data_IF_771768442923
#
_entry.id   IF_771768442923
#
_cell.length_a   1.000
_cell.length_b   1.000
_cell.length_c   1.000
_cell.angle_alpha   90.00
_cell.angle_beta   90.00
_cell.angle_gamma   90.00
#
_symmetry.space_group_name_H-M   'P 1'
#
loop_
_entity.id
_entity.type
_entity.pdbx_description
1 polymer ?
#
# COMPACT_ATOMS: atom_id res chain seq x y z
N UNK A 1 -3.76 -28.09 -12.54
CA UNK A 1 -4.29 -26.68 -11.88
C UNK A 1 -4.79 -27.37 -10.69
N UNK A 2 -4.75 -28.23 -10.18
CA UNK A 2 -5.08 -28.27 -8.64
C UNK A 2 -4.01 -28.69 -8.26
N UNK A 3 -2.62 -29.25 -8.34
CA UNK A 3 -1.38 -29.22 -7.60
C UNK A 3 -1.13 -28.06 -7.24
N UNK A 4 -1.25 -26.80 -8.06
CA UNK A 4 -0.84 -25.16 -7.75
C UNK A 4 -1.72 -24.75 -6.78
N UNK A 5 -2.73 -24.81 -6.51
CA UNK A 5 -3.99 -24.19 -5.70
C UNK A 5 -3.44 -24.86 -4.51
N UNK A 6 -3.29 -25.96 -4.03
CA UNK A 6 -2.77 -26.61 -2.92
C UNK A 6 -1.59 -26.29 -2.30
N UNK A 7 -0.57 -25.66 -3.00
CA UNK A 7 0.51 -25.29 -2.84
C UNK A 7 0.79 -23.78 -2.49
N UNK A 8 -0.30 -22.85 -3.33
CA UNK A 8 -0.90 -21.93 -2.78
C UNK A 8 -1.47 -21.78 -1.61
N UNK A 9 -2.69 -22.48 -1.34
CA UNK A 9 -3.19 -22.49 0.46
C UNK A 9 -2.18 -22.98 1.79
N UNK A 10 -1.17 -23.77 1.42
CA UNK A 10 -0.17 -24.18 2.09
C UNK A 10 0.95 -23.04 1.80
N UNK A 11 1.08 -22.19 1.24
CA UNK A 11 1.88 -21.09 1.42
C UNK A 11 1.53 -20.32 2.22
N UNK A 12 0.35 -19.75 1.92
CA UNK A 12 -0.58 -18.90 2.34
C UNK A 12 -0.90 -18.83 4.45
N UNK A 13 -1.58 -20.61 4.27
CA UNK A 13 -1.16 -21.03 5.48
C UNK A 13 -0.15 -21.17 6.74
N UNK A 14 1.13 -21.12 6.00
CA UNK A 14 2.53 -21.24 6.68
C UNK A 14 2.59 -19.85 6.74
N UNK A 15 2.55 -18.53 5.71
CA UNK A 15 3.04 -17.15 6.10
C UNK A 15 1.93 -16.72 7.06
N UNK A 16 0.48 -17.30 7.45
CA UNK A 16 -0.12 -16.79 8.72
C UNK A 16 -0.11 -17.18 9.97
N UNK A 17 0.76 -18.50 9.63
CA UNK A 17 0.95 -18.81 10.84
C UNK A 17 2.66 -18.05 11.28
N UNK A 18 3.45 -17.53 10.74
CA UNK A 18 4.61 -17.24 10.62
C UNK A 18 4.10 -15.75 11.34
N UNK A 19 3.16 -15.30 10.85
CA UNK A 19 2.65 -13.81 11.36
C UNK A 19 1.65 -13.92 12.91
N UNK A 20 1.36 -15.07 13.12
CA UNK A 20 0.78 -15.10 13.98
C UNK A 20 1.76 -15.50 15.35
N UNK A 21 2.65 -16.63 14.79
CA UNK A 21 3.49 -16.83 15.88
C UNK A 21 4.80 -15.20 16.16
N UNK A 22 5.09 -14.86 15.07
CA UNK A 22 5.49 -13.20 15.43
C UNK A 22 5.35 -12.21 16.42
N UNK A 23 3.70 -12.45 15.78
CA UNK A 23 2.85 -10.91 16.62
C UNK A 23 2.82 -12.09 18.07
N UNK A 24 2.62 -12.93 18.49
CA UNK A 24 2.54 -13.35 19.88
C UNK A 24 3.55 -13.77 20.55
N UNK A 25 5.19 -14.34 19.77
CA UNK A 25 6.19 -13.28 19.91
C UNK A 25 6.21 -12.29 20.71
N UNK A 26 6.23 -10.86 19.91
CA UNK A 26 6.09 -9.60 20.48
C UNK A 26 5.16 -9.12 21.62
N UNK A 27 4.05 -9.84 21.85
CA UNK A 27 3.31 -9.87 22.84
C UNK A 27 4.14 -10.38 23.90
N UNK A 28 3.93 -12.01 23.84
CA UNK A 28 4.89 -12.65 24.44
C UNK A 28 6.17 -12.12 25.39
N UNK A 29 7.29 -11.65 24.34
CA UNK A 29 8.37 -10.78 24.86
C UNK A 29 8.42 -9.58 25.65
N UNK A 30 6.91 -8.93 25.07
CA UNK A 30 6.94 -7.38 26.11
C UNK A 30 6.17 -8.33 27.61
N UNK A 31 5.25 -9.36 27.40
CA UNK A 31 4.51 -9.76 28.44
C UNK A 31 5.94 -10.26 29.85
N UNK A 32 6.51 -10.92 28.74
CA UNK A 32 7.57 -11.99 30.10
C UNK A 32 9.12 -10.67 30.40
N UNK A 33 9.16 -9.73 30.27
CA UNK A 33 9.99 -8.64 30.30
C UNK A 33 9.18 -8.52 32.05
N UNK A 34 7.91 -7.82 31.73
CA UNK A 34 6.59 -6.95 32.72
C UNK A 34 7.25 -8.27 33.66
N UNK A 35 6.59 -9.59 33.07
CA UNK A 35 6.02 -10.48 34.49
C UNK A 35 7.64 -10.95 35.19
N UNK A 36 8.71 -10.40 34.76
CA UNK A 36 9.82 -11.25 35.56
C UNK A 36 10.98 -9.74 35.86
N UNK A 37 10.41 -8.63 35.58
CA UNK A 37 11.11 -7.00 35.81
C UNK A 37 12.69 -7.47 35.58
N UNK A 38 12.67 -8.00 34.00
CA UNK A 38 13.97 -8.17 33.62
C UNK A 38 14.57 -6.87 33.13
N UNK A 39 15.85 -6.27 33.12
CA UNK A 39 16.70 -5.26 32.93
C UNK A 39 16.96 -5.86 31.15
N UNK A 40 16.55 -5.12 30.20
CA UNK A 40 17.19 -5.43 28.72
C UNK A 40 18.52 -4.93 28.63
N UNK A 41 19.40 -6.03 28.54
CA UNK A 41 20.57 -5.65 28.05
C UNK A 41 20.81 -5.39 26.99
N UNK A 42 20.96 -4.68 26.45
CA UNK A 42 21.64 -4.15 24.67
C UNK A 42 22.76 -4.84 24.22
N UNK A 43 22.94 -5.89 23.74
CA UNK A 43 24.10 -6.38 23.40
C UNK A 43 24.61 -5.24 22.21
N UNK A 44 26.43 -5.04 22.18
CA UNK A 44 26.83 -4.34 20.82
C UNK A 44 26.68 -5.12 19.52
N UNK A 45 26.15 -6.66 19.37
CA UNK A 45 26.20 -6.86 17.90
C UNK A 45 24.91 -7.65 18.21
N UNK A 46 24.56 -7.98 16.62
CA UNK A 46 23.68 -8.99 16.57
C UNK A 46 23.71 -9.96 15.96
N UNK A 47 23.71 -11.68 16.18
CA UNK A 47 23.82 -12.38 15.55
C UNK A 47 22.56 -13.13 14.93
N UNK A 48 22.13 -12.28 13.42
CA UNK A 48 21.21 -12.23 12.56
C UNK A 48 20.72 -13.87 12.59
N UNK A 49 21.58 -14.49 12.33
CA UNK A 49 21.50 -16.44 12.32
C UNK A 49 21.03 -16.92 13.43
N UNK A 50 21.41 -16.33 14.44
CA UNK A 50 21.10 -16.78 15.65
C UNK A 50 19.61 -16.54 16.29
N UNK A 51 19.56 -15.59 16.25
CA UNK A 51 17.88 -14.49 16.35
C UNK A 51 17.51 -15.06 15.24
N UNK A 52 17.34 -15.34 14.41
CA UNK A 52 16.44 -15.83 13.20
C UNK A 52 15.85 -17.58 13.51
N UNK A 53 16.69 -18.40 14.23
CA UNK A 53 16.44 -19.81 14.49
C UNK A 53 15.83 -19.82 15.85
N UNK A 54 15.91 -18.66 16.73
CA UNK A 54 15.40 -18.33 18.16
C UNK A 54 14.46 -18.18 17.41
N UNK A 55 14.17 -17.24 16.70
CA UNK A 55 12.17 -16.64 16.50
C UNK A 55 11.43 -17.49 15.98
N UNK A 56 12.08 -18.93 15.53
CA UNK A 56 11.26 -20.03 15.05
C UNK A 56 10.80 -21.03 16.12
N UNK A 57 12.24 -21.24 16.76
CA UNK A 57 12.20 -22.08 18.05
C UNK A 57 11.11 -21.54 19.03
N UNK A 58 11.01 -20.08 19.19
CA UNK A 58 10.14 -19.29 20.26
C UNK A 58 8.49 -20.19 20.12
N UNK A 59 8.10 -20.37 21.49
CA UNK A 59 7.72 -20.23 22.60
C UNK A 59 8.83 -21.01 23.30
N UNK A 60 9.20 -22.58 22.79
CA UNK A 60 9.99 -23.55 22.98
C UNK A 60 11.38 -23.01 23.67
N UNK A 61 12.11 -22.00 23.47
CA UNK A 61 13.40 -21.56 24.00
C UNK A 61 13.30 -22.05 25.08
N UNK A 62 14.79 -21.93 25.96
CA UNK A 62 15.04 -22.42 26.76
C UNK A 62 15.08 -20.67 27.46
N UNK A 63 15.00 -20.92 29.19
CA UNK A 63 15.10 -19.40 29.99
C UNK A 63 16.01 -18.58 29.30
N UNK A 64 17.37 -19.36 29.16
CA UNK A 64 18.45 -18.40 29.16
C UNK A 64 18.17 -17.52 27.46
N UNK A 65 17.77 -18.78 26.38
CA UNK A 65 17.63 -18.13 25.05
C UNK A 65 16.71 -17.47 24.93
N UNK A 66 15.82 -17.53 25.88
CA UNK A 66 14.28 -16.11 25.41
C UNK A 66 15.13 -15.11 25.72
N UNK A 67 15.91 -14.98 27.34
CA UNK A 67 16.76 -13.49 27.83
C UNK A 67 17.47 -12.98 26.50
N UNK A 68 18.43 -14.34 25.59
CA UNK A 68 19.41 -13.09 24.75
C UNK A 68 18.59 -13.50 23.68
N UNK A 69 17.31 -13.23 23.05
CA UNK A 69 16.37 -13.57 22.14
C UNK A 69 15.58 -12.17 22.28
N UNK A 70 15.39 -11.79 23.47
CA UNK A 70 14.60 -10.41 23.96
C UNK A 70 15.76 -9.09 23.88
N UNK A 71 16.50 -9.69 24.24
CA UNK A 71 17.92 -8.17 24.41
C UNK A 71 18.64 -8.32 22.78
N UNK A 72 18.21 -9.01 21.94
CA UNK A 72 18.66 -8.87 20.09
C UNK A 72 17.61 -8.09 19.79
N UNK A 73 16.33 -8.92 20.32
CA UNK A 73 15.06 -8.15 19.75
C UNK A 73 14.99 -6.90 20.00
N UNK A 74 15.25 -6.09 21.56
CA UNK A 74 15.21 -4.98 21.65
C UNK A 74 16.40 -4.06 21.09
N UNK A 75 17.60 -4.64 21.10
CA UNK A 75 18.96 -4.28 19.61
C UNK A 75 18.06 -3.82 18.43
N UNK A 76 17.92 -4.68 18.47
CA UNK A 76 17.33 -4.53 16.77
C UNK A 76 16.20 -3.72 16.58
N UNK A 77 15.25 -3.46 17.47
CA UNK A 77 14.09 -2.32 17.72
C UNK A 77 14.90 -0.87 17.68
N UNK A 78 15.82 -0.94 18.37
CA UNK A 78 16.14 0.17 18.63
C UNK A 78 17.28 0.64 17.33
N UNK A 79 18.19 -0.23 16.56
CA UNK A 79 18.89 0.06 16.00
C UNK A 79 17.74 0.62 14.05
N UNK A 80 16.75 -0.25 14.27
CA UNK A 80 15.91 -0.59 13.45
C UNK A 80 14.32 0.51 13.63
N UNK A 81 14.23 1.90 14.20
CA UNK A 81 13.33 2.34 14.88
C UNK A 81 11.58 2.57 13.78
N UNK A 82 11.59 1.03 12.57
CA UNK A 82 10.81 0.97 11.66
C UNK A 82 10.64 -0.19 11.41
N UNK A 83 11.88 -0.91 11.30
CA UNK A 83 11.77 -2.16 10.80
C UNK A 83 11.04 -3.77 11.21
N UNK A 84 9.73 -3.08 11.51
CA UNK A 84 8.84 -4.74 12.38
C UNK A 84 9.57 -5.90 11.40
N UNK A 85 9.26 -7.11 12.33
CA UNK A 85 9.82 -8.48 11.79
C UNK A 85 9.22 -8.80 10.52
N UNK A 86 7.87 -8.09 9.86
CA UNK A 86 6.93 -8.61 8.73
C UNK A 86 8.17 -7.91 7.79
N UNK A 87 8.76 -6.64 8.25
CA UNK A 87 9.82 -6.34 7.07
C UNK A 87 10.69 -6.59 6.59
N UNK A 88 11.55 -7.25 8.13
CA UNK A 88 12.61 -7.99 7.82
C UNK A 88 12.29 -9.23 6.60
N UNK A 89 11.44 -10.03 7.16
CA UNK A 89 10.90 -11.51 6.50
C UNK A 89 10.85 -10.78 4.97
N UNK A 90 9.74 -9.97 4.49
CA UNK A 90 9.73 -9.33 3.41
C UNK A 90 11.52 -8.63 2.57
N UNK A 91 12.27 -8.32 3.14
CA UNK A 91 13.71 -8.39 2.93
C UNK A 91 14.33 -9.52 2.78
N UNK A 92 14.35 -10.60 3.28
CA UNK A 92 14.92 -12.20 3.35
C UNK A 92 15.26 -12.94 1.96
N UNK A 93 14.73 -11.33 0.95
CA UNK A 93 14.73 -12.11 -0.73
C UNK A 93 16.26 -12.19 -1.08
N UNK A 94 17.22 -11.52 -0.31
CA UNK A 94 18.26 -11.93 0.01
C UNK A 94 19.16 -13.27 -0.67
N UNK A 95 18.94 -13.97 -1.79
CA UNK A 95 19.36 -15.27 -2.16
C UNK A 95 18.04 -15.90 -3.33
N UNK A 96 16.65 -15.52 -3.18
CA UNK A 96 15.64 -16.16 -4.03
C UNK A 96 15.09 -15.06 -5.00
N UNK A 97 15.58 -15.70 -6.29
CA UNK A 97 15.81 -14.76 -7.54
C UNK A 97 14.30 -13.94 -7.70
N UNK A 98 14.60 -12.60 -8.69
CA UNK A 98 13.29 -11.87 -8.78
C UNK A 98 12.02 -12.15 -8.92
N UNK A 99 11.46 -13.15 -9.72
CA UNK A 99 10.57 -13.78 -9.54
C UNK A 99 9.98 -14.55 -8.32
N UNK A 100 10.33 -14.91 -7.25
CA UNK A 100 10.43 -15.30 -6.38
C UNK A 100 9.98 -13.99 -5.44
N UNK A 101 10.71 -13.12 -5.31
CA UNK A 101 10.08 -11.38 -4.69
C UNK A 101 9.02 -11.18 -5.36
N UNK A 102 8.49 -11.00 -6.87
CA UNK A 102 7.63 -10.23 -6.91
C UNK A 102 6.53 -11.23 -7.01
N UNK A 103 6.15 -12.34 -6.59
CA UNK A 103 5.01 -13.33 -6.79
C UNK A 103 4.57 -13.78 -5.14
N UNK A 104 5.59 -14.09 -4.24
CA UNK A 104 5.57 -14.72 -3.17
C UNK A 104 5.18 -13.57 -1.73
N UNK A 105 5.75 -12.10 -2.20
CA UNK A 105 5.71 -11.52 -1.03
C UNK A 105 4.51 -10.19 -1.24
N UNK A 106 4.03 -10.13 0.23
CA UNK A 106 2.63 -9.23 0.09
C UNK A 106 2.78 -7.92 -0.62
N UNK A 107 4.12 -7.65 -0.43
CA UNK A 107 4.69 -6.07 -1.48
C UNK A 107 4.56 -6.50 -3.00
N UNK A 108 5.10 -7.23 -3.71
CA UNK A 108 5.60 -8.08 -4.36
C UNK A 108 4.23 -8.12 -5.35
N UNK A 109 3.00 -9.01 -4.39
CA UNK A 109 1.59 -8.81 -5.11
C UNK A 109 0.65 -7.42 -5.22
N UNK A 110 1.14 -6.78 -4.47
CA UNK A 110 0.46 -5.51 -4.70
C UNK A 110 1.12 -4.19 -5.47
N UNK A 111 2.23 -4.77 -5.65
CA UNK A 111 2.89 -3.50 -6.82
C UNK A 111 2.63 -4.42 -8.36
N UNK A 112 2.34 -5.49 -8.46
CA UNK A 112 2.02 -6.31 -9.58
C UNK A 112 0.77 -5.47 -9.56
N UNK A 113 -0.42 -5.99 -8.90
CA UNK A 113 -1.15 -5.47 -8.82
C UNK A 113 -1.91 -4.14 -9.42
N UNK A 114 -1.10 -3.09 -8.89
CA UNK A 114 -1.21 -1.55 -8.86
C UNK A 114 -0.28 -1.54 -10.37
N UNK A 115 0.49 -2.27 -11.06
CA UNK A 115 0.91 -2.45 -12.52
C UNK A 115 -0.11 -2.87 -13.28
N UNK A 116 -0.41 -3.49 -12.86
CA UNK A 116 -1.51 -4.31 -13.68
C UNK A 116 -2.80 -3.12 -13.91
N UNK A 117 -3.25 -2.65 -13.01
CA UNK A 117 -4.32 -1.95 -12.77
C UNK A 117 -4.06 -0.38 -13.76
N UNK A 118 -2.70 0.31 -13.59
CA UNK A 118 -1.68 1.08 -14.60
C UNK A 118 -2.10 0.51 -15.76
N UNK A 119 -1.90 -0.51 -16.45
CA UNK A 119 -1.72 -0.91 -17.95
C UNK A 119 -3.05 -0.89 -18.53
N UNK A 120 -4.18 -1.61 -17.43
CA UNK A 120 -5.32 -1.37 -18.01
C UNK A 120 -5.79 -0.02 -18.40
N UNK A 121 -5.62 0.98 -17.63
CA UNK A 121 -6.27 2.25 -17.91
C UNK A 121 -5.12 2.86 -18.38
N UNK A 122 -4.06 2.45 -18.84
CA UNK A 122 -3.15 3.18 -20.11
C UNK A 122 -3.66 2.56 -21.54
N UNK A 123 -3.88 0.98 -21.25
CA UNK A 123 -4.42 0.49 -22.62
C UNK A 123 -5.81 0.87 -23.05
N UNK A 124 -6.80 1.34 -22.08
CA UNK A 124 -8.18 1.97 -22.60
C UNK A 124 -7.99 3.05 -22.65
N UNK A 125 -6.87 4.37 -22.19
CA UNK A 125 -7.00 5.45 -22.61
C UNK A 125 -6.03 5.47 -23.89
N UNK A 126 -5.39 4.52 -24.51
CA UNK A 126 -5.22 4.54 -26.07
C UNK A 126 -6.25 4.42 -27.08
N UNK A 127 -6.75 2.69 -26.51
CA UNK A 127 -8.28 2.33 -27.41
C UNK A 127 -9.22 3.45 -27.60
N UNK A 128 -9.44 4.40 -26.25
CA UNK A 128 -10.69 5.73 -26.30
C UNK A 128 -9.79 6.68 -27.27
N UNK A 129 -8.30 6.72 -27.21
CA UNK A 129 -8.00 7.92 -28.25
C UNK A 129 -7.78 7.59 -29.76
N UNK A 130 -7.70 6.58 -30.01
CA UNK A 130 -7.71 6.01 -31.16
C UNK A 130 -9.18 5.57 -31.60
N UNK A 131 -10.19 5.55 -30.98
CA UNK A 131 -11.54 5.36 -31.52
C UNK A 131 -12.23 6.65 -31.53
N UNK A 132 -13.58 7.01 -32.26
CA UNK A 132 -13.99 8.45 -32.32
C UNK A 132 -15.51 8.39 -32.16
N UNK A 133 -15.74 7.25 -31.14
CA UNK A 133 -16.99 7.13 -30.74
C UNK A 133 -17.43 8.33 -29.20
N UNK A 134 -18.36 9.14 -29.12
CA UNK A 134 -18.56 10.02 -28.43
C UNK A 134 -19.12 9.49 -26.65
N UNK A 135 -18.89 8.11 -26.49
CA UNK A 135 -18.40 7.49 -25.38
C UNK A 135 -17.56 7.96 -24.82
N UNK A 136 -16.35 8.47 -25.40
CA UNK A 136 -14.67 8.46 -25.40
C UNK A 136 -14.58 9.92 -24.33
N UNK A 137 -15.87 10.93 -24.97
CA UNK A 137 -15.54 11.69 -23.98
C UNK A 137 -15.71 12.15 -22.46
N UNK A 138 -17.20 10.79 -22.09
CA UNK A 138 -17.28 10.16 -20.97
C UNK A 138 -15.93 8.91 -20.42
N UNK A 139 -15.14 8.16 -20.83
CA UNK A 139 -14.07 7.05 -19.87
C UNK A 139 -12.73 7.70 -20.31
N UNK A 140 -12.59 9.09 -20.64
CA UNK A 140 -11.22 9.66 -21.08
C UNK A 140 -11.04 10.29 -19.33
N UNK A 141 -11.96 10.75 -18.88
CA UNK A 141 -11.57 11.75 -17.65
C UNK A 141 -11.70 10.36 -16.62
N UNK A 142 -12.70 9.42 -16.40
CA UNK A 142 -12.57 8.40 -15.37
C UNK A 142 -10.79 7.46 -15.61
N UNK A 143 -10.49 7.14 -16.64
CA UNK A 143 -9.20 6.39 -16.82
C UNK A 143 -8.14 7.41 -17.05
N UNK A 144 -8.05 8.65 -16.85
CA UNK A 144 -6.95 9.99 -16.77
C UNK A 144 -6.79 10.00 -14.81
N UNK A 145 -7.91 10.06 -14.51
CA UNK A 145 -8.05 9.90 -12.89
C UNK A 145 -7.60 9.06 -12.25
N UNK A 146 -7.86 7.74 -12.76
CA UNK A 146 -7.28 6.05 -12.53
C UNK A 146 -5.95 6.35 -12.65
N UNK A 147 -5.18 6.76 -13.66
CA UNK A 147 -3.91 6.81 -13.70
C UNK A 147 -3.60 7.77 -12.92
N UNK A 148 -3.84 8.86 -12.64
CA UNK A 148 -3.39 10.10 -11.28
C UNK A 148 -3.43 9.53 -10.13
N UNK A 149 -4.22 9.05 -9.64
CA UNK A 149 -4.59 7.87 -8.45
C UNK A 149 -3.35 6.71 -8.26
N UNK A 150 -3.28 5.92 -9.84
CA UNK A 150 -2.13 5.19 -9.69
C UNK A 150 -0.51 5.49 -9.37
N UNK A 151 -0.51 6.34 -9.91
CA UNK A 151 0.94 7.16 -10.00
C UNK A 151 0.56 7.73 -8.60
N UNK A 152 -0.19 8.48 -7.86
CA UNK A 152 0.24 8.84 -6.39
C UNK A 152 0.35 7.44 -5.57
N UNK A 153 -0.35 6.27 -5.35
CA UNK A 153 -0.24 5.40 -5.44
C UNK A 153 1.10 4.79 -5.14
N UNK A 154 1.39 4.52 -6.57
CA UNK A 154 3.06 4.11 -6.38
C UNK A 154 3.91 4.91 -5.77
N UNK A 155 3.76 6.39 -5.50
CA UNK A 155 5.05 7.54 -5.31
C UNK A 155 4.55 7.34 -3.57
N UNK A 156 3.43 6.83 -3.19
CA UNK A 156 3.20 6.60 -1.35
C UNK A 156 3.67 4.71 -1.11
N UNK A 157 3.77 4.37 -1.80
CA UNK A 157 4.41 2.77 -1.63
C UNK A 157 5.59 3.09 -1.93
N UNK A 158 6.28 3.83 -2.81
CA UNK A 158 7.79 3.65 -3.04
C UNK A 158 8.18 4.76 -1.52
N UNK A 159 7.74 5.62 -0.94
CA UNK A 159 8.09 6.19 0.02
C UNK A 159 7.96 5.19 1.18
N UNK A 160 7.03 4.80 1.76
CA UNK A 160 6.92 3.40 2.37
C UNK A 160 7.80 2.34 2.85
N UNK A 161 8.44 1.89 1.28
CA UNK A 161 9.11 0.59 1.53
C UNK A 161 10.32 1.50 1.39
N UNK A 162 10.98 2.72 0.77
CA UNK A 162 11.54 3.53 1.30
C UNK A 162 12.33 3.83 2.58
N UNK A 163 11.00 4.17 3.67
CA UNK A 163 10.97 4.26 5.16
C UNK A 163 11.54 2.62 5.87
N UNK A 164 10.98 1.52 5.22
CA UNK A 164 10.58 0.00 5.45
C UNK A 164 9.18 0.10 6.28
N UNK A 165 8.57 1.23 6.44
CA UNK A 165 7.47 0.64 7.21
C UNK A 165 5.72 0.56 6.59
N UNK A 166 6.48 -0.30 5.15
CA UNK A 166 5.00 -1.13 4.53
C UNK A 166 4.22 -2.09 5.35
N UNK A 167 3.48 -1.47 5.81
CA UNK A 167 2.46 -2.72 6.37
C UNK A 167 0.95 -3.08 5.76
N UNK A 168 1.22 -4.15 5.23
CA UNK A 168 0.31 -4.81 4.24
C UNK A 168 -1.12 -4.45 4.89
N UNK A 169 -1.30 -4.04 6.28
CA UNK A 169 -2.63 -4.12 6.73
C UNK A 169 -2.88 -2.93 5.75
N UNK A 170 -2.96 -1.90 5.21
CA UNK A 170 -3.25 -0.82 5.00
C UNK A 170 -3.82 -0.93 3.05
N UNK A 171 -3.57 -1.77 2.74
CA UNK A 171 -3.61 -2.71 1.18
C UNK A 171 -5.39 -1.94 0.81
N UNK A 172 -6.43 -2.86 1.73
CA UNK A 172 -7.88 -2.27 1.57
C UNK A 172 -7.93 -0.76 1.22
N UNK A 173 -7.39 -0.58 2.11
CA UNK A 173 -7.34 1.55 2.49
C UNK A 173 -7.24 1.89 1.04
N UNK A 174 -5.99 1.69 0.49
CA UNK A 174 -5.43 1.95 -0.36
C UNK A 174 -6.30 1.62 -1.78
N UNK A 175 -7.09 0.29 -2.12
CA UNK A 175 -7.85 0.28 -3.08
C UNK A 175 -9.31 1.03 -2.69
N UNK A 176 -9.54 1.72 -1.58
CA UNK A 176 -10.70 2.38 -1.80
C UNK A 176 -10.49 4.03 -1.96
N UNK A 177 -9.45 4.48 -1.91
CA UNK A 177 -8.62 5.59 -2.44
C UNK A 177 -8.50 4.91 -4.10
N UNK A 178 -8.14 4.44 -4.23
CA UNK A 178 -7.82 4.47 -6.18
C UNK A 178 -10.01 4.44 -6.59
N UNK A 179 -10.68 3.71 -6.32
CA UNK A 179 -11.99 3.92 -6.63
C UNK A 179 -12.43 5.03 -6.34
N UNK A 180 -12.10 6.26 -4.98
CA UNK A 180 -12.48 7.49 -4.96
C UNK A 180 -11.70 8.24 -5.90
N UNK A 181 -10.52 8.29 -6.35
CA UNK A 181 -9.57 8.64 -7.28
C UNK A 181 -10.40 8.63 -8.65
N UNK A 182 -10.65 7.59 -9.40
CA UNK A 182 -11.65 7.14 -10.65
C UNK A 182 -13.16 8.17 -10.40
N UNK A 183 -13.91 8.17 -9.23
CA UNK A 183 -14.88 8.66 -9.55
C UNK A 183 -14.70 10.39 -9.32
N UNK A 184 -13.79 10.66 -8.92
CA UNK A 184 -13.54 12.05 -8.57
C UNK A 184 -13.41 12.35 -9.98
N UNK A 185 -13.21 11.72 -11.42
CA UNK A 185 -12.68 12.13 -12.24
C UNK A 185 -14.06 11.70 -13.13
N UNK A 186 -14.75 11.27 -12.47
CA UNK A 186 -16.44 10.90 -12.98
C UNK A 186 -17.06 12.37 -12.61
N UNK A 187 -16.88 13.30 -11.52
CA UNK A 187 -17.66 14.50 -10.88
C UNK A 187 -17.02 15.34 -12.13
N UNK A 188 -16.37 15.40 -13.07
CA UNK A 188 -15.89 16.13 -14.27
C UNK A 188 -17.05 15.83 -15.37
N UNK A 189 -16.80 14.52 -15.53
CA UNK A 189 -18.37 14.46 -16.50
C UNK A 189 -19.28 14.88 -16.22
N UNK A 190 -19.92 14.57 -14.84
CA UNK A 190 -21.17 14.91 -14.83
C UNK A 190 -21.78 16.38 -14.11
N UNK A 191 -20.38 17.19 -13.75
CA UNK A 191 -20.74 18.46 -13.66
C UNK A 191 -19.93 19.37 -14.30
N UNK A 192 -19.91 19.36 -15.58
CA UNK A 192 -18.84 20.27 -16.54
C UNK A 192 -19.09 21.50 -16.16
N UNK A 193 -20.47 22.21 -15.94
CA UNK A 193 -20.63 23.71 -15.67
C UNK A 193 -19.73 24.10 -14.66
N UNK A 194 -19.05 23.10 -13.14
CA UNK A 194 -18.32 23.83 -12.51
C UNK A 194 -16.71 24.41 -13.05
N UNK A 195 -16.54 23.91 -13.78
CA UNK A 195 -14.77 24.17 -14.63
C UNK A 195 -15.15 25.29 -15.81
N UNK A 196 -16.58 25.37 -16.27
CA UNK A 196 -16.56 26.41 -17.28
C UNK A 196 -16.86 27.94 -17.00
N UNK A 197 -16.49 28.12 -15.72
CA UNK A 197 -16.86 29.45 -14.70
C UNK A 197 -15.80 30.63 -14.70
N UNK A 198 -14.95 30.12 -15.80
CA UNK A 198 -13.23 30.76 -16.44
C UNK A 198 -13.39 30.83 -17.70
N UNK A 199 -13.39 32.05 -18.26
CA UNK A 199 -13.42 31.93 -19.85
C UNK A 199 -11.73 31.19 -20.56
N UNK A 200 -12.18 30.43 -21.46
CA UNK A 200 -11.08 29.75 -21.91
C UNK A 200 -10.08 30.89 -22.40
N UNK A 201 -8.78 30.17 -21.53
CA UNK A 201 -7.62 31.05 -21.94
C UNK A 201 -7.07 29.75 -22.76
N UNK A 202 -7.75 28.91 -23.13
CA UNK A 202 -7.42 27.93 -24.33
C UNK A 202 -7.82 27.70 -25.20
N UNK A 203 -8.37 27.72 -26.99
CA UNK A 203 -8.50 27.33 -27.88
C UNK A 203 -9.89 27.16 -28.11
N UNK A 204 -10.29 27.35 -28.62
CA UNK A 204 -12.01 28.16 -29.95
C UNK A 204 -11.22 26.65 -30.73
N UNK A 205 -12.51 25.80 -30.53
CA UNK A 205 -12.69 24.64 -31.47
C UNK A 205 -12.27 23.13 -30.69
N UNK A 206 -13.82 22.66 -30.60
CA UNK A 206 -13.84 20.96 -30.63
C UNK A 206 -12.59 19.83 -29.87
N UNK A 207 -12.32 20.15 -29.00
CA UNK A 207 -10.73 19.56 -28.96
C UNK A 207 -11.37 19.26 -27.13
N UNK A 208 -12.26 18.63 -26.88
CA UNK A 208 -12.90 18.62 -25.39
C UNK A 208 -12.04 17.64 -24.55
N UNK A 209 -11.49 16.39 -25.20
CA UNK A 209 -10.09 15.54 -25.22
C UNK A 209 -9.68 15.43 -23.96
N UNK A 210 -8.19 16.46 -24.11
CA UNK A 210 -7.05 16.69 -23.23
C UNK A 210 -7.31 17.54 -21.96
N UNK A 211 -7.66 18.25 -22.41
CA UNK A 211 -7.79 19.29 -21.43
C UNK A 211 -8.45 18.81 -19.76
N UNK A 212 -9.51 18.32 -20.36
CA UNK A 212 -11.01 17.49 -19.12
C UNK A 212 -9.64 16.70 -18.97
N UNK A 213 -8.73 15.98 -19.62
CA UNK A 213 -8.37 14.98 -19.12
C UNK A 213 -6.95 14.81 -18.77
N UNK A 214 -6.43 16.15 -18.85
CA UNK A 214 -5.48 16.36 -18.09
C UNK A 214 -5.81 17.37 -16.74
N UNK A 215 -6.94 17.54 -16.03
CA UNK A 215 -7.74 18.15 -14.81
C UNK A 215 -7.97 16.80 -13.91
N UNK A 216 -8.58 15.84 -14.62
CA UNK A 216 -8.87 14.29 -14.37
C UNK A 216 -7.98 13.56 -13.50
N UNK A 217 -6.69 13.84 -14.41
CA UNK A 217 -5.45 13.17 -13.90
C UNK A 217 -4.65 13.63 -12.88
N UNK A 218 -4.69 15.62 -12.71
CA UNK A 218 -4.76 16.20 -11.53
C UNK A 218 -5.44 15.83 -10.21
N UNK A 219 -6.88 16.06 -10.74
CA UNK A 219 -7.58 15.73 -9.03
C UNK A 219 -7.29 14.29 -9.07
N UNK A 220 -7.35 12.83 -9.61
CA UNK A 220 -6.83 11.71 -9.50
C UNK A 220 -5.42 11.76 -8.40
N UNK A 221 -4.66 12.37 -8.72
CA UNK A 221 -3.33 12.48 -8.39
C UNK A 221 -3.64 13.50 -6.53
N UNK A 222 -4.58 14.49 -6.59
CA UNK A 222 -5.05 15.05 -5.76
C UNK A 222 -6.22 14.68 -4.63
N UNK A 223 -6.19 12.90 -4.58
CA UNK A 223 -7.23 12.50 -4.07
C UNK A 223 -7.23 12.74 -2.32
N UNK A 224 -6.41 12.83 -2.25
CA UNK A 224 -6.12 13.57 -0.56
C UNK A 224 -6.77 15.30 -0.33
N UNK A 225 -6.96 16.23 -1.22
CA UNK A 225 -7.34 17.31 -1.15
C UNK A 225 -8.68 16.91 -1.76
N UNK A 226 -9.20 16.44 -2.17
CA UNK A 226 -10.10 15.77 -2.85
C UNK A 226 -11.08 15.31 -1.67
N UNK A 227 -10.25 14.39 -0.60
CA UNK A 227 -10.79 14.06 0.30
C UNK A 227 -10.78 15.13 1.94
N UNK A 228 -10.12 16.14 1.73
CA UNK A 228 -10.28 17.19 2.75
C UNK A 228 -11.51 18.21 2.24
N UNK A 229 -11.41 18.41 0.94
CA UNK A 229 -13.06 18.87 0.31
C UNK A 229 -14.12 18.54 0.58
N UNK A 230 -14.52 17.59 0.56
CA UNK A 230 -15.63 16.52 0.93
C UNK A 230 -15.67 16.32 2.17
N UNK A 231 -14.77 16.47 2.95
CA UNK A 231 -14.75 16.64 4.48
C UNK A 231 -15.18 17.84 5.37
N UNK A 232 -14.64 18.84 4.48
CA UNK A 232 -15.04 20.17 4.84
C UNK A 232 -16.33 20.02 4.68
N UNK A 233 -16.96 20.15 3.43
CA UNK A 233 -18.11 20.24 2.65
C UNK A 233 -19.23 19.43 3.66
N UNK A 234 -18.51 18.20 4.55
CA UNK A 234 -19.71 17.50 5.11
C UNK A 234 -19.67 17.91 6.46
N UNK A 235 -18.42 18.19 7.00
CA UNK A 235 -18.41 18.91 8.26
C UNK A 235 -19.42 20.16 8.03
N UNK A 236 -19.26 21.03 7.07
CA UNK A 236 -19.92 21.90 7.24
C UNK A 236 -21.87 21.56 6.98
N UNK A 237 -21.92 20.74 6.74
CA UNK A 237 -23.59 20.19 6.25
C UNK A 237 -23.86 19.83 8.11
N UNK A 238 -22.82 19.23 8.69
CA UNK A 238 -23.25 18.82 9.74
C UNK A 238 -23.38 19.72 10.97
N UNK A 239 -22.95 20.77 10.91
CA UNK A 239 -22.62 21.77 11.63
C UNK A 239 -24.18 22.86 11.12
N UNK A 240 -24.99 22.83 10.24
CA UNK A 240 -25.83 23.75 9.72
C UNK A 240 -27.08 23.21 10.40
N UNK A 241 -26.94 21.61 11.32
CA UNK A 241 -28.46 20.85 11.51
C UNK A 241 -28.42 20.94 13.01
N UNK A 242 -27.76 22.16 13.95
CA UNK A 242 -27.57 21.86 15.32
C UNK A 242 -27.95 23.69 15.69
#
# INVERSE_FOLDING_TARGET
MEVTTKKAERAEAETKEEQRILSSNAWHLARYVIEHDYEIIIPEEINIGQFLCWSEDYPKLKPEEKISFINQYALLEKITKSVTARTLVATRIHGRGFFHAVFCTSVGKYLLFLSTITLIFVCLLIVNLTNLLEINKIIIPFCAAGLGTCVFLLRVTQERLTTREFDPAFIPSQLIRLGLGVLAGGTIVLFPGLLRSGESVLGTGNGIGIELGSLAFVLGYAVDIFYALLDNIGGRIKDKNK
#
